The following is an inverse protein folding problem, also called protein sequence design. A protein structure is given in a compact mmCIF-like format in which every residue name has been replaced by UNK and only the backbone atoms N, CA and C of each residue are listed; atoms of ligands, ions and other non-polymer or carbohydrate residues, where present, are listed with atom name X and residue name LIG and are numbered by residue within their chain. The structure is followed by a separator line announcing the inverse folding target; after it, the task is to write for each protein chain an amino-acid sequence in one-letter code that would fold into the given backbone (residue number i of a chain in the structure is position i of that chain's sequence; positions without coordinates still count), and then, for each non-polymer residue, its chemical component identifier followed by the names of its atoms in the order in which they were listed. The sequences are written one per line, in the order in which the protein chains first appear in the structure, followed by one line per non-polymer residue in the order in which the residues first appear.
data_IF_043994674028
#
_entry.id   IF_043994674028
#
_cell.length_a   1.000
_cell.length_b   1.000
_cell.length_c   1.000
_cell.angle_alpha   90.00
_cell.angle_beta   90.00
_cell.angle_gamma   90.00
#
_symmetry.space_group_name_H-M   'P 1'
#
loop_
_entity.id
_entity.type
_entity.pdbx_description
1 polymer ?
#
# COMPACT_ATOMS: atom_id res chain seq x y z
N UNK A 1 2.62 -64.34 5.14
CA UNK A 1 1.85 -63.15 4.58
C UNK A 1 1.43 -62.52 5.94
N UNK A 2 1.29 -62.76 7.13
CA UNK A 2 1.32 -62.06 8.40
C UNK A 2 2.11 -60.55 8.31
N UNK A 3 3.42 -60.45 8.36
CA UNK A 3 4.46 -60.30 7.88
C UNK A 3 4.53 -58.62 7.36
N UNK A 4 3.85 -59.21 6.04
CA UNK A 4 3.95 -57.97 4.99
C UNK A 4 2.85 -57.07 5.08
N UNK A 5 1.28 -57.97 6.43
CA UNK A 5 0.51 -56.67 5.88
C UNK A 5 0.81 -56.21 7.17
N UNK A 6 1.60 -56.37 8.69
CA UNK A 6 2.07 -55.35 9.32
C UNK A 6 3.12 -54.42 9.13
N UNK A 7 4.04 -54.79 8.19
CA UNK A 7 4.94 -53.81 7.44
C UNK A 7 4.13 -52.68 6.86
N UNK A 8 3.44 -52.76 5.72
CA UNK A 8 2.13 -51.85 5.10
C UNK A 8 1.38 -50.90 5.68
N UNK A 9 0.94 -51.33 6.79
CA UNK A 9 0.22 -50.48 8.17
C UNK A 9 0.92 -49.97 8.40
N UNK A 10 2.19 -49.64 9.11
CA UNK A 10 3.35 -48.88 9.20
C UNK A 10 3.47 -47.74 8.75
N UNK A 11 3.83 -48.61 7.59
CA UNK A 11 4.41 -47.74 6.21
C UNK A 11 3.36 -46.26 6.21
N UNK A 12 1.82 -46.96 5.84
CA UNK A 12 0.72 -46.10 5.96
C UNK A 12 0.79 -45.10 6.94
N UNK A 13 0.81 -45.90 8.47
CA UNK A 13 0.60 -44.57 9.53
C UNK A 13 1.90 -43.76 9.63
N UNK A 14 2.89 -44.09 9.27
CA UNK A 14 4.10 -42.87 9.14
C UNK A 14 3.31 -41.91 7.24
N UNK A 15 3.00 -42.26 6.66
CA UNK A 15 2.47 -41.37 5.75
C UNK A 15 1.41 -40.48 6.40
N UNK A 16 0.62 -40.87 6.55
CA UNK A 16 -0.36 -40.27 7.51
C UNK A 16 0.18 -39.47 8.32
N UNK A 17 0.82 -39.28 9.50
CA UNK A 17 1.73 -38.33 9.94
C UNK A 17 2.37 -36.90 9.26
N UNK A 18 2.96 -37.29 8.20
CA UNK A 18 3.45 -36.24 7.21
C UNK A 18 2.76 -35.30 6.86
N UNK A 19 1.19 -35.72 6.43
CA UNK A 19 -0.02 -35.12 6.18
C UNK A 19 -0.26 -33.66 6.79
N UNK A 20 0.21 -33.69 8.18
CA UNK A 20 -0.64 -33.38 9.16
C UNK A 20 -0.04 -31.87 9.01
N UNK A 21 1.35 -31.97 8.64
CA UNK A 21 2.13 -30.83 9.20
C UNK A 21 2.34 -29.29 8.29
N UNK A 22 1.34 -28.83 6.99
CA UNK A 22 1.71 -27.82 6.65
C UNK A 22 0.26 -27.10 6.38
N UNK A 23 -0.27 -26.98 7.64
CA UNK A 23 -1.40 -25.89 6.99
C UNK A 23 -1.43 -24.68 8.46
N UNK A 24 -0.25 -24.03 8.29
CA UNK A 24 0.10 -23.12 8.96
C UNK A 24 -0.01 -21.91 7.69
N UNK A 25 -0.82 -21.23 7.10
CA UNK A 25 -1.42 -20.80 6.39
C UNK A 25 -1.54 -19.24 7.32
N UNK A 26 -0.57 -18.22 7.81
CA UNK A 26 -0.88 -17.59 8.56
C UNK A 26 -1.78 -16.46 8.44
N UNK A 27 -2.71 -16.26 8.85
CA UNK A 27 -3.91 -15.57 8.54
C UNK A 27 -3.16 -14.35 8.50
N UNK A 28 -3.15 -13.61 6.71
CA UNK A 28 -2.76 -12.50 6.44
C UNK A 28 -3.93 -11.76 7.32
N UNK A 29 -3.93 -10.76 8.20
CA UNK A 29 -4.95 -10.05 9.02
C UNK A 29 -4.31 -8.82 8.05
N UNK A 30 -5.62 -8.61 7.06
CA UNK A 30 -5.92 -7.40 5.85
C UNK A 30 -5.77 -5.78 6.76
N UNK A 31 -5.65 -5.60 8.05
CA UNK A 31 -5.72 -4.80 8.52
C UNK A 31 -4.71 -3.95 8.48
N UNK A 32 -3.99 -2.73 8.49
CA UNK A 32 -3.12 -2.05 8.12
C UNK A 32 -2.35 -2.04 9.73
N UNK A 33 -0.72 -1.83 9.48
CA UNK A 33 -0.36 -2.05 10.64
C UNK A 33 -0.35 -0.55 11.49
N UNK A 34 -0.46 0.47 11.02
CA UNK A 34 -0.60 1.87 11.75
C UNK A 34 -1.98 2.90 10.24
N UNK A 35 -3.12 3.05 11.06
CA UNK A 35 -4.32 3.53 10.94
C UNK A 35 -4.00 5.07 11.28
N UNK A 36 -3.65 6.30 10.59
CA UNK A 36 -3.88 7.54 10.64
C UNK A 36 -4.47 8.14 10.05
N UNK A 37 -6.03 9.34 11.02
CA UNK A 37 -6.46 10.06 10.27
C UNK A 37 -6.33 11.35 10.27
N UNK A 38 -6.72 11.92 9.14
CA UNK A 38 -6.41 13.36 8.46
C UNK A 38 -5.57 14.10 9.42
N UNK A 39 -6.80 14.17 10.72
CA UNK A 39 -6.06 15.14 11.98
C UNK A 39 -4.93 14.51 12.08
N UNK A 40 -4.12 13.44 12.51
CA UNK A 40 -3.32 13.19 13.09
C UNK A 40 -2.05 13.28 12.03
N UNK A 41 -2.54 13.31 10.98
CA UNK A 41 -1.38 13.57 9.77
C UNK A 41 -0.84 14.98 9.94
N UNK A 42 -1.77 15.77 10.26
CA UNK A 42 -1.71 17.36 9.93
C UNK A 42 -0.92 17.74 11.67
N UNK A 43 -1.09 17.37 12.92
CA UNK A 43 -0.62 17.48 14.01
C UNK A 43 1.12 17.02 13.45
N UNK A 44 1.68 16.09 12.84
CA UNK A 44 3.21 15.40 12.78
C UNK A 44 3.23 16.56 11.39
N UNK A 45 2.32 17.30 10.88
CA UNK A 45 2.64 17.86 9.86
C UNK A 45 3.45 16.86 8.53
N UNK A 46 2.79 15.89 8.51
CA UNK A 46 3.17 14.33 7.71
C UNK A 46 2.15 14.67 6.12
N UNK A 47 1.54 15.80 6.47
CA UNK A 47 0.89 16.11 5.03
C UNK A 47 1.07 17.49 4.62
N UNK A 48 1.19 17.89 3.24
CA UNK A 48 1.25 19.08 2.95
C UNK A 48 0.04 19.22 1.58
N UNK A 49 -0.64 20.48 1.60
CA UNK A 49 -1.80 20.34 0.74
C UNK A 49 -1.90 21.68 -0.02
N UNK A 50 -2.79 21.83 -1.19
CA UNK A 50 -2.80 22.53 -1.99
C UNK A 50 -4.07 23.03 -2.26
N UNK A 51 -4.60 24.10 -2.15
CA UNK A 51 -6.36 24.68 -2.52
C UNK A 51 -5.72 25.70 -3.35
N UNK A 52 -6.90 26.21 -4.23
CA UNK A 52 -7.12 27.10 -5.27
C UNK A 52 -8.48 27.32 -4.97
N UNK A 53 -8.89 28.25 -4.70
CA UNK A 53 -10.45 28.87 -4.14
C UNK A 53 -11.29 28.65 -5.75
N UNK A 54 -10.57 29.38 -7.14
CA UNK A 54 -11.26 29.00 -8.38
C UNK A 54 -11.53 27.56 -9.15
N UNK A 55 -11.02 27.02 -8.70
CA UNK A 55 -10.33 25.46 -9.67
C UNK A 55 -11.17 24.23 -8.93
N UNK A 56 -11.98 23.76 -9.26
CA UNK A 56 -11.52 22.29 -8.60
C UNK A 56 -10.75 20.92 -10.31
N UNK A 57 -11.38 19.69 -9.31
CA UNK A 57 -11.15 18.53 -10.46
C UNK A 57 -9.29 18.85 -10.75
N UNK A 58 -9.01 18.42 -9.83
CA UNK A 58 -7.45 17.98 -10.42
C UNK A 58 -7.35 16.55 -10.69
N UNK A 59 -7.59 16.15 -11.57
CA UNK A 59 -7.72 15.25 -12.63
C UNK A 59 -6.62 14.50 -13.78
N UNK A 60 -5.63 15.45 -13.57
CA UNK A 60 -4.36 15.16 -14.22
C UNK A 60 -3.23 15.72 -13.77
N UNK A 61 -2.13 14.55 -13.55
CA UNK A 61 -0.96 14.37 -12.60
C UNK A 61 0.10 14.42 -14.04
N UNK A 62 0.95 14.97 -13.77
CA UNK A 62 2.72 14.57 -14.72
C UNK A 62 3.56 15.28 -13.43
N UNK A 63 4.13 13.87 -12.95
CA UNK A 63 5.26 14.04 -12.20
C UNK A 63 6.51 13.95 -13.08
N UNK A 64 7.26 15.41 -12.78
CA UNK A 64 8.75 15.50 -12.98
C UNK A 64 10.13 15.78 -12.25
N UNK A 65 10.44 14.62 -11.88
CA UNK A 65 11.33 14.16 -10.81
C UNK A 65 12.98 14.88 -11.00
N UNK A 66 12.78 14.93 -12.45
CA UNK A 66 14.86 15.65 -12.90
C UNK A 66 14.45 17.00 -12.58
N UNK A 67 13.37 17.87 -12.47
CA UNK A 67 13.48 19.32 -12.37
C UNK A 67 12.35 19.82 -10.89
N UNK A 68 12.12 18.62 -10.33
CA UNK A 68 11.41 18.83 -8.72
C UNK A 68 9.95 19.26 -8.85
N UNK A 69 9.36 18.70 -9.86
CA UNK A 69 8.49 19.68 -10.19
C UNK A 69 7.16 18.83 -10.50
N UNK A 70 5.78 19.28 -9.93
CA UNK A 70 4.56 18.25 -10.18
C UNK A 70 3.37 18.98 -11.19
N UNK A 71 3.46 18.58 -12.15
CA UNK A 71 2.31 19.68 -12.72
C UNK A 71 1.28 18.76 -12.75
N UNK A 72 -0.32 19.55 -12.38
CA UNK A 72 -1.43 19.16 -11.73
C UNK A 72 -2.54 20.12 -13.15
N UNK A 73 -3.09 19.55 -14.02
CA UNK A 73 -4.84 20.12 -14.44
C UNK A 73 -5.50 19.98 -14.02
N UNK A 74 -5.79 21.46 -13.79
CA UNK A 74 -7.40 21.89 -13.05
C UNK A 74 -8.26 22.08 -14.02
N UNK A 75 -9.49 22.46 -13.69
CA UNK A 75 -10.34 23.08 -14.80
C UNK A 75 -9.94 24.72 -14.55
N UNK A 76 -9.99 24.72 -15.99
CA UNK A 76 -9.36 26.10 -16.18
C UNK A 76 -8.03 26.36 -16.06
N UNK A 77 -6.84 25.62 -15.38
CA UNK A 77 -5.87 25.56 -15.06
C UNK A 77 -4.60 25.20 -14.87
N UNK A 78 -3.40 25.09 -15.62
CA UNK A 78 -2.18 24.29 -15.41
C UNK A 78 -1.53 25.02 -14.11
N UNK A 79 -1.53 23.72 -13.29
CA UNK A 79 -0.18 23.94 -11.67
C UNK A 79 1.17 23.88 -12.06
N UNK A 80 1.65 24.58 -11.60
CA UNK A 80 3.05 24.04 -11.59
C UNK A 80 3.82 24.18 -10.08
N UNK A 81 3.48 22.94 -9.18
CA UNK A 81 3.47 22.68 -8.12
C UNK A 81 5.33 22.24 -8.07
N UNK A 82 6.21 23.06 -6.85
CA UNK A 82 7.22 22.77 -6.26
C UNK A 82 7.33 21.33 -5.75
N UNK A 83 7.83 20.08 -5.69
CA UNK A 83 7.53 18.94 -5.04
C UNK A 83 8.65 19.14 -3.65
N UNK A 84 9.83 19.86 -3.02
CA UNK A 84 9.69 20.68 -1.91
C UNK A 84 8.49 20.51 -0.81
N UNK A 85 7.77 21.47 -1.64
CA UNK A 85 6.54 22.02 -0.98
C UNK A 85 5.75 22.69 -1.73
N UNK A 86 4.50 21.52 -1.79
CA UNK A 86 3.37 22.07 -2.88
C UNK A 86 2.78 23.07 -2.29
N UNK A 87 2.65 23.06 -1.27
CA UNK A 87 1.97 24.71 -0.39
C UNK A 87 2.20 26.19 -1.14
N UNK A 88 3.76 26.18 -1.47
CA UNK A 88 4.11 27.12 -2.14
C UNK A 88 3.70 27.73 -2.88
N UNK A 89 2.58 28.32 -3.08
CA UNK A 89 2.00 29.35 -4.16
C UNK A 89 2.99 30.70 -4.52
N UNK A 90 3.53 29.58 -5.82
CA UNK A 90 4.41 30.80 -6.63
C UNK A 90 3.62 31.46 -7.55
N UNK A 91 3.26 32.57 -7.19
CA UNK A 91 2.62 33.76 -7.69
C UNK A 91 3.52 34.01 -9.01
N UNK A 92 3.48 34.24 -9.95
CA UNK A 92 4.19 34.51 -11.17
C UNK A 92 3.34 35.26 -12.29
#
# INVERSE_FOLDING_TARGET
MMTMMMMMCSSLVLLGLIGIGVTSSGSSTSSPRMKLSYKDLQQFNGVKRFDLERSCCFGALLLDEERGRLFVGARNFLLSLSLDNISKQEQK
#
